data_IF_664862364247
#
_entry.id   IF_664862364247
#
_cell.length_a   1.000
_cell.length_b   1.000
_cell.length_c   1.000
_cell.angle_alpha   90.00
_cell.angle_beta   90.00
_cell.angle_gamma   90.00
#
_symmetry.space_group_name_H-M   'P 1'
#
loop_
_entity.id
_entity.type
_entity.pdbx_description
1 polymer ?
#
# COMPACT_ATOMS: atom_id res chain seq x y z
N UNK A 1 -8.12 13.54 -2.68
CA UNK A 1 -8.50 12.13 -2.71
C UNK A 1 -7.35 11.01 -2.61
N UNK A 2 -7.51 10.01 -2.25
CA UNK A 2 -6.45 8.82 -2.36
C UNK A 2 -5.65 8.91 -3.62
N UNK A 3 -4.36 8.99 -3.70
CA UNK A 3 -3.78 8.98 -4.68
C UNK A 3 -4.00 7.16 -5.95
N UNK A 4 -4.22 6.66 -5.22
CA UNK A 4 -3.98 5.13 -6.19
C UNK A 4 -2.70 4.98 -6.57
N UNK A 5 -1.36 4.67 -5.86
CA UNK A 5 -0.08 4.28 -6.43
C UNK A 5 -0.10 3.26 -6.84
N UNK A 6 0.13 3.05 -8.24
CA UNK A 6 0.33 2.38 -9.04
C UNK A 6 1.16 0.78 -9.19
N UNK A 7 1.73 0.89 -8.47
CA UNK A 7 2.68 -0.24 -8.14
C UNK A 7 2.95 -0.83 -6.66
N UNK A 8 3.14 -1.64 -6.55
CA UNK A 8 4.20 -2.39 -5.53
C UNK A 8 5.33 -1.30 -4.83
N UNK A 9 5.56 -0.52 -3.83
CA UNK A 9 6.74 -0.29 -3.45
C UNK A 9 8.01 -0.80 -3.33
N UNK A 10 8.02 -1.89 -3.10
CA UNK A 10 8.94 -2.75 -2.88
C UNK A 10 9.30 -4.01 -4.32
N UNK A 11 8.18 -4.57 -4.79
CA UNK A 11 8.50 -5.51 -5.90
C UNK A 11 8.64 -5.09 -7.05
N UNK A 12 7.98 -3.99 -6.93
CA UNK A 12 7.47 -2.82 -8.29
C UNK A 12 6.67 -3.64 -9.51
N UNK A 13 5.48 -4.79 -8.54
CA UNK A 13 4.29 -5.02 -9.61
C UNK A 13 3.73 -4.16 -9.51
N UNK A 14 2.51 -3.92 -10.58
CA UNK A 14 1.48 -3.35 -10.59
C UNK A 14 0.78 -3.52 -10.04
N UNK A 15 -0.27 -2.47 -9.57
CA UNK A 15 -1.09 -2.46 -8.74
C UNK A 15 -2.63 -1.29 -8.98
N UNK A 16 -2.89 -1.82 -10.21
CA UNK A 16 -3.99 -1.39 -11.06
C UNK A 16 -5.28 -0.54 -9.60
N UNK A 17 -6.10 0.04 -9.73
CA UNK A 17 -6.93 0.90 -9.13
C UNK A 17 -7.95 -0.11 -9.06
N UNK A 18 -8.20 -1.56 -9.42
CA UNK A 18 -9.22 -2.57 -9.11
C UNK A 18 -8.13 -3.57 -8.49
N UNK A 19 -6.92 -3.83 -8.45
CA UNK A 19 -6.28 -4.85 -7.89
C UNK A 19 -6.76 -5.06 -6.28
N UNK A 20 -7.10 -5.88 -6.14
CA UNK A 20 -7.98 -6.58 -4.79
C UNK A 20 -6.34 -6.81 -3.83
N UNK A 21 -5.59 -7.24 -4.16
CA UNK A 21 -4.30 -7.95 -3.91
C UNK A 21 -3.69 -6.39 -3.60
N UNK A 22 -3.57 -5.54 -3.57
CA UNK A 22 -3.39 -3.87 -2.88
C UNK A 22 -3.26 -3.95 -1.55
N UNK A 23 -2.52 -3.78 -0.57
CA UNK A 23 -2.55 -3.14 0.40
C UNK A 23 -1.83 -1.30 0.91
N UNK A 24 -2.39 -0.94 1.75
CA UNK A 24 -2.01 0.10 1.90
C UNK A 24 -2.19 0.92 3.45
N UNK A 25 -1.30 1.49 3.75
CA UNK A 25 -1.02 2.07 5.05
C UNK A 25 -1.52 4.02 5.00
N UNK A 26 -2.12 4.31 6.56
CA UNK A 26 -2.59 5.86 6.37
C UNK A 26 -1.85 6.65 5.64
N UNK A 27 -0.11 6.78 5.30
CA UNK A 27 0.37 7.27 4.56
C UNK A 27 0.72 7.20 3.30
N UNK A 28 -0.51 6.47 2.84
CA UNK A 28 -0.74 5.83 1.17
C UNK A 28 0.81 5.02 0.90
N UNK A 29 1.12 4.62 1.99
CA UNK A 29 2.31 3.50 1.00
C UNK A 29 1.76 2.60 0.42
N UNK A 30 1.85 2.05 -0.69
CA UNK A 30 1.16 1.00 -0.90
C UNK A 30 1.81 -0.21 -1.35
N UNK A 31 1.61 -1.35 -1.09
CA UNK A 31 2.25 -2.62 -1.27
C UNK A 31 1.39 -3.63 -1.94
N UNK A 32 1.87 -4.95 -2.75
CA UNK A 32 0.97 -6.26 -2.82
C UNK A 32 0.86 -7.34 -1.51
N UNK A 33 0.00 -7.83 -0.79
CA UNK A 33 -0.25 -8.51 -0.74
C UNK A 33 0.92 -9.62 -0.18
N UNK A 34 1.46 -10.21 -0.61
CA UNK A 34 2.69 -10.99 -0.66
C UNK A 34 3.74 -10.11 -0.19
N UNK A 35 4.14 -9.34 -0.54
CA UNK A 35 5.21 -8.51 0.14
C UNK A 35 5.11 -8.09 1.30
N UNK A 36 3.61 -7.66 2.40
CA UNK A 36 2.96 -7.48 3.20
C UNK A 36 3.14 -8.99 3.93
N UNK A 37 3.11 -10.09 3.81
CA UNK A 37 2.82 -11.12 3.86
C UNK A 37 4.34 -11.65 4.04
N UNK A 38 4.91 -11.84 3.58
CA UNK A 38 6.53 -12.33 3.65
C UNK A 38 7.91 -11.65 3.98
N UNK A 39 7.73 -10.40 3.93
CA UNK A 39 9.00 -9.66 3.42
C UNK A 39 8.90 -8.07 4.84
N UNK A 40 6.87 -7.48 4.49
CA UNK A 40 6.66 -6.69 6.31
C UNK A 40 6.17 -7.14 7.42
N UNK A 41 5.88 -8.61 7.08
CA UNK A 41 4.93 -9.34 8.17
C UNK A 41 3.71 -8.02 8.87
N UNK A 42 3.58 -7.28 8.27
CA UNK A 42 2.39 -6.52 8.30
C UNK A 42 2.92 -5.20 9.01
N UNK A 43 3.83 -4.92 8.97
CA UNK A 43 4.52 -4.01 9.29
C UNK A 43 5.05 -2.92 8.12
N UNK A 44 4.89 -1.45 8.13
CA UNK A 44 5.04 -0.48 6.84
C UNK A 44 6.33 -0.55 7.05
N UNK A 45 7.53 -0.37 6.11
CA UNK A 45 8.62 -0.25 6.04
C UNK A 45 8.98 1.76 6.60
N UNK A 46 7.67 2.42 6.47
CA UNK A 46 7.96 3.61 6.20
C UNK A 46 7.46 4.57 7.72
N UNK A 47 6.67 3.52 8.38
CA UNK A 47 5.83 3.97 9.55
C UNK A 47 5.73 3.24 10.63
N UNK A 48 6.31 1.98 10.71
CA UNK A 48 5.77 0.98 11.45
C UNK A 48 4.60 0.29 11.41
N UNK A 49 3.57 1.19 11.20
CA UNK A 49 2.20 0.79 11.51
C UNK A 49 1.58 -0.94 10.50
N UNK A 50 0.55 -1.20 11.19
CA UNK A 50 -0.25 -1.68 10.04
C UNK A 50 -0.70 -1.89 8.29
N UNK A 51 -1.04 -2.78 7.81
CA UNK A 51 -1.92 -2.26 6.38
C UNK A 51 -3.18 -3.09 6.25
N UNK A 52 -3.77 -2.60 5.59
CA UNK A 52 -5.51 -2.51 5.44
C UNK A 52 -5.52 -2.80 3.66
N UNK A 53 -6.42 -3.76 3.10
CA UNK A 53 -6.88 -3.99 1.72
C UNK A 53 -7.21 -2.54 1.16
N UNK A 54 -6.58 -2.02 0.06
CA UNK A 54 -6.45 -0.65 -0.51
C UNK A 54 -8.23 -0.40 -1.02
N UNK A 55 -8.72 0.65 -0.70
CA UNK A 55 -10.05 0.76 -1.38
C UNK A 55 -10.11 0.46 -2.32
N UNK A 56 -11.02 0.33 -3.03
CA UNK A 56 -11.09 0.14 -4.83
C UNK A 56 -12.02 1.29 -5.44
N UNK A 57 -11.48 2.12 -5.95
CA UNK A 57 -12.35 3.35 -6.86
C UNK A 57 -12.70 2.84 -7.85
N UNK A 58 -14.18 2.94 -7.65
CA UNK A 58 -15.70 2.61 -8.71
C UNK A 58 -15.34 2.64 -10.34
N UNK A 59 -15.28 1.75 -10.99
CA UNK A 59 -15.72 2.16 -12.65
C UNK A 59 -16.57 2.76 -13.10
N UNK A 60 -17.84 2.42 -12.18
CA UNK A 60 -19.35 2.92 -12.70
C UNK A 60 -19.50 4.31 -12.02
N UNK A 61 -19.56 5.54 -12.48
CA UNK A 61 -19.77 7.01 -11.70
C UNK A 61 -21.26 6.72 -11.57
N UNK A 62 -21.28 6.21 -9.92
CA UNK A 62 -22.76 6.27 -9.39
C UNK A 62 -23.10 7.41 -9.08
N UNK A 63 -22.07 8.63 -9.13
CA UNK A 63 -22.16 9.77 -8.61
C UNK A 63 -21.47 10.60 -9.66
N UNK A 64 -22.36 11.87 -10.15
CA UNK A 64 -21.38 12.88 -10.66
C UNK A 64 -20.05 13.27 -10.33
N UNK A 65 -18.83 13.23 -11.18
CA UNK A 65 -17.55 13.17 -10.58
C UNK A 65 -16.57 12.31 -10.08
N UNK A 66 -17.19 10.95 -10.04
CA UNK A 66 -16.78 9.88 -8.55
C UNK A 66 -16.55 8.82 -9.14
N UNK A 67 -15.76 8.53 -10.38
CA UNK A 67 -15.32 7.42 -10.92
C UNK A 67 -13.87 7.21 -11.80
N UNK A 68 -13.14 6.23 -11.88
CA UNK A 68 -12.19 6.06 -12.59
C UNK A 68 -11.92 6.76 -13.38
N UNK A 69 -13.03 6.96 -14.23
CA UNK A 69 -12.84 7.77 -15.73
C UNK A 69 -12.67 9.34 -15.15
N UNK A 70 -13.13 9.95 -14.55
CA UNK A 70 -13.03 11.14 -13.56
C UNK A 70 -12.15 11.59 -12.55
N UNK A 71 -11.56 10.93 -12.31
CA UNK A 71 -10.54 10.69 -10.77
C UNK A 71 -9.75 9.78 -11.44
N UNK A 72 -8.67 9.93 -12.03
CA UNK A 72 -8.08 8.88 -12.62
C UNK A 72 -7.08 8.62 -11.06
N UNK A 73 -6.50 7.41 -11.23
CA UNK A 73 -5.24 7.35 -10.02
C UNK A 73 -3.76 7.50 -10.69
N UNK A 74 -3.15 7.82 -9.99
CA UNK A 74 -1.48 7.96 -10.05
C UNK A 74 -0.87 7.21 -11.08
N UNK A 75 0.09 7.67 -12.22
CA UNK A 75 1.05 7.17 -12.97
C UNK A 75 2.16 7.22 -12.20
N UNK A 76 2.29 7.66 -11.48
CA UNK A 76 3.88 7.99 -10.58
C UNK A 76 4.01 6.84 -9.74
N UNK A 77 5.11 6.39 -10.20
CA UNK A 77 5.53 4.73 -9.05
C UNK A 77 6.41 5.14 -8.47
N UNK A 78 6.12 4.84 -7.14
CA UNK A 78 6.93 4.93 -5.84
C UNK A 78 7.84 3.90 -5.45
N UNK A 79 9.00 3.99 -4.71
CA UNK A 79 9.93 2.62 -4.43
C UNK A 79 10.08 3.13 -2.58
N UNK A 80 10.91 1.83 -1.85
CA UNK A 80 11.41 2.10 -1.13
C UNK A 80 12.00 2.94 -0.64
N UNK A 81 11.93 3.51 0.51
CA UNK A 81 12.98 4.98 1.41
C UNK A 81 14.32 4.18 2.02
N UNK A 82 13.63 2.84 2.19
CA UNK A 82 14.93 2.33 2.71
C UNK A 82 15.70 1.15 2.54
N UNK A 83 16.64 0.52 2.49
CA UNK A 83 17.15 -0.51 1.93
C UNK A 83 16.37 -2.18 2.90
N UNK A 84 16.76 -2.99 2.29
CA UNK A 84 15.82 -4.20 2.59
C UNK A 84 16.57 -4.81 4.03
N UNK A 85 17.98 -4.93 4.22
CA UNK A 85 18.02 -4.76 5.87
C UNK A 85 17.01 -3.95 6.71
N UNK A 86 17.12 -2.53 6.34
CA UNK A 86 16.97 -1.66 7.13
C UNK A 86 15.29 -2.01 7.66
N UNK A 87 14.75 -2.09 6.62
CA UNK A 87 13.19 -2.56 6.87
C UNK A 87 13.11 -4.03 7.74
N UNK A 88 13.89 -5.10 6.99
CA UNK A 88 14.14 -6.65 7.74
C UNK A 88 14.02 -6.06 9.65
N UNK A 89 15.11 -5.34 10.12
CA UNK A 89 15.29 -5.17 10.95
C UNK A 89 13.94 -4.26 11.76
N UNK A 90 13.60 -3.64 11.23
CA UNK A 90 12.08 -2.73 11.67
C UNK A 90 11.16 -3.22 11.71
N UNK A 91 10.88 -4.46 10.88
CA UNK A 91 9.88 -5.71 10.99
C UNK A 91 10.17 -6.67 12.09
N UNK A 92 11.62 -6.82 12.17
CA UNK A 92 11.58 -8.12 13.16
C UNK A 92 11.47 -7.50 14.81
N UNK A 93 11.51 -6.19 14.55
CA UNK A 93 11.51 -5.55 15.83
C UNK A 93 9.77 -5.30 16.30
N UNK A 94 8.89 -4.53 15.11
CA UNK A 94 7.70 -4.60 15.62
C UNK A 94 6.76 -5.59 15.60
N UNK A 95 7.32 -6.18 14.67
CA UNK A 95 5.94 -7.66 14.05
C UNK A 95 5.09 -7.85 14.93
N UNK A 96 5.36 -8.56 16.42
CA UNK A 96 4.91 -9.42 17.62
C UNK A 96 3.74 -8.06 18.12
N UNK A 97 4.23 -6.44 18.08
CA UNK A 97 3.07 -5.82 18.59
C UNK A 97 2.08 -5.52 17.75
N UNK A 98 0.74 -5.70 18.18
CA UNK A 98 -0.12 -5.38 17.35
C UNK A 98 -1.04 -4.16 16.81
N UNK A 99 -0.99 -3.62 15.51
CA UNK A 99 -0.99 -2.27 15.17
C UNK A 99 -1.87 -1.68 15.71
N UNK A 100 -3.06 -2.14 16.36
CA UNK A 100 -3.44 -0.91 17.32
C UNK A 100 -2.56 -0.59 18.33
N UNK A 101 -1.31 -1.32 19.01
CA UNK A 101 -0.83 -0.58 20.00
C UNK A 101 0.93 -0.75 19.38
N UNK A 102 0.77 -0.09 18.10
CA UNK A 102 2.10 0.55 17.61
C UNK A 102 2.26 1.43 17.80
#
# INVERSE_FOLDING_TARGET
>A
MLELRPNCEYCDKDLPPAATDARICTYECTFCADCVETHLHNVCPNCGGGFTPRPIRPTTEWRPGLSVAQCPASTARVHLSFTAQEIAELSARVRDIPPERR
#
